data_IF_699603738967
#
_entry.id   IF_699603738967
#
_cell.length_a   1.000
_cell.length_b   1.000
_cell.length_c   1.000
_cell.angle_alpha   90.00
_cell.angle_beta   90.00
_cell.angle_gamma   90.00
#
_symmetry.space_group_name_H-M   'P 1'
#
loop_
_entity.id
_entity.type
_entity.pdbx_description
1 polymer ?
#
# COMPACT_ATOMS: atom_id res chain seq x y z
N UNK A 1 -6.68 -18.38 28.66
CA UNK A 1 -5.77 -17.43 27.78
C UNK A 1 -6.41 -17.40 26.94
N UNK A 2 -7.03 -16.34 27.19
CA UNK A 2 -8.25 -15.48 26.55
C UNK A 2 -7.38 -15.05 24.98
N UNK A 3 -8.22 -15.48 23.83
CA UNK A 3 -7.70 -14.76 22.70
C UNK A 3 -8.20 -13.37 22.13
N UNK A 4 -7.98 -12.29 23.43
CA UNK A 4 -8.43 -11.51 23.06
C UNK A 4 -7.41 -10.30 22.99
N UNK A 5 -6.22 -10.62 22.88
CA UNK A 5 -5.21 -9.85 23.35
C UNK A 5 -3.99 -9.96 22.96
N UNK A 6 -3.83 -10.38 21.62
CA UNK A 6 -2.66 -10.33 20.44
C UNK A 6 -3.07 -9.50 18.87
N UNK A 7 -4.08 -8.68 19.49
CA UNK A 7 -4.38 -7.72 17.89
C UNK A 7 -3.34 -6.64 17.82
N UNK A 8 -2.52 -7.26 17.11
CA UNK A 8 -1.10 -6.82 16.59
C UNK A 8 -1.45 -5.47 15.78
N UNK A 9 -0.24 -4.47 16.53
CA UNK A 9 -0.70 -3.05 16.50
C UNK A 9 -0.60 -2.51 15.24
N UNK A 10 -1.46 -1.51 15.17
CA UNK A 10 -1.99 -1.54 13.83
C UNK A 10 -0.85 -0.86 12.54
N UNK A 11 0.05 -0.66 13.44
CA UNK A 11 1.73 -0.15 12.27
C UNK A 11 1.74 -1.44 11.68
N UNK A 12 2.06 -2.54 13.00
CA UNK A 12 2.53 -3.70 12.52
C UNK A 12 1.81 -4.60 11.20
N UNK A 13 0.80 -4.19 11.25
CA UNK A 13 -0.20 -4.67 10.57
C UNK A 13 -0.07 -4.33 9.08
N UNK A 14 -0.11 -2.96 9.04
CA UNK A 14 0.14 -2.18 7.77
C UNK A 14 1.54 -2.58 7.45
N UNK A 15 2.53 -2.56 7.81
CA UNK A 15 3.67 -3.04 7.37
C UNK A 15 4.11 -4.04 6.84
N UNK A 16 3.40 -5.27 7.75
CA UNK A 16 3.33 -6.71 7.36
C UNK A 16 2.56 -6.74 5.56
N UNK A 17 1.34 -6.11 5.58
CA UNK A 17 0.74 -5.81 4.38
C UNK A 17 1.90 -5.37 3.32
N UNK A 18 2.25 -4.41 3.57
CA UNK A 18 3.35 -3.83 2.84
C UNK A 18 4.25 -5.08 2.47
N UNK A 19 4.86 -5.14 3.19
CA UNK A 19 5.78 -6.15 2.72
C UNK A 19 5.26 -7.30 2.39
N UNK A 20 4.16 -8.00 2.76
CA UNK A 20 3.24 -9.47 2.02
C UNK A 20 2.99 -9.09 0.34
N UNK A 21 2.59 -7.80 0.34
CA UNK A 21 2.33 -6.99 -1.40
C UNK A 21 3.38 -6.98 -2.07
N UNK A 22 4.96 -6.54 -1.47
CA UNK A 22 5.91 -6.85 -2.15
C UNK A 22 6.71 -8.27 -2.57
N UNK A 23 6.67 -9.11 -1.65
CA UNK A 23 6.94 -10.44 -1.85
C UNK A 23 6.43 -10.50 -2.76
N UNK A 24 4.69 -10.87 -3.13
CA UNK A 24 3.84 -11.35 -3.73
C UNK A 24 4.46 -10.94 -4.93
N UNK A 25 4.56 -9.52 -5.45
CA UNK A 25 5.05 -9.01 -6.85
C UNK A 25 6.18 -9.76 -7.19
N UNK A 26 7.28 -9.20 -6.07
CA UNK A 26 8.90 -9.88 -6.41
C UNK A 26 8.54 -11.63 -7.06
N UNK A 27 7.75 -12.22 -6.51
CA UNK A 27 7.71 -13.49 -6.92
C UNK A 27 7.06 -13.59 -8.08
N UNK A 28 6.03 -12.88 -8.34
CA UNK A 28 5.54 -12.94 -9.82
C UNK A 28 6.63 -12.31 -10.69
N UNK A 29 7.28 -11.51 -10.80
CA UNK A 29 8.18 -10.74 -11.25
C UNK A 29 9.68 -11.59 -11.79
N UNK A 30 10.00 -13.01 -10.67
CA UNK A 30 10.81 -13.33 -11.38
C UNK A 30 11.39 -14.10 -12.27
N UNK A 31 10.41 -14.80 -12.62
CA UNK A 31 10.43 -15.50 -14.25
C UNK A 31 9.14 -14.85 -15.34
N UNK A 32 9.11 -13.39 -14.94
CA UNK A 32 8.17 -12.39 -16.15
C UNK A 32 8.80 -10.89 -15.91
N UNK A 33 10.08 -11.22 -16.88
CA UNK A 33 10.52 -9.86 -16.73
C UNK A 33 9.38 -8.10 -17.49
N UNK A 34 9.05 -8.66 -18.38
CA UNK A 34 7.71 -7.93 -18.88
C UNK A 34 6.52 -7.69 -17.80
N UNK A 35 5.87 -8.60 -16.75
CA UNK A 35 5.43 -7.78 -15.59
C UNK A 35 6.14 -6.83 -14.35
N UNK A 36 7.60 -6.56 -14.37
CA UNK A 36 8.06 -5.53 -13.94
C UNK A 36 7.78 -4.13 -13.80
N UNK A 37 7.17 -3.79 -15.38
CA UNK A 37 6.54 -2.34 -14.79
C UNK A 37 5.15 -2.67 -14.28
N UNK A 38 4.41 -3.71 -14.60
CA UNK A 38 2.94 -3.87 -14.00
C UNK A 38 3.06 -3.90 -12.51
N UNK A 39 4.07 -4.77 -12.17
CA UNK A 39 4.00 -5.42 -10.45
C UNK A 39 4.29 -3.47 -9.76
N UNK A 40 5.25 -2.82 -10.26
CA UNK A 40 5.86 -1.09 -9.80
C UNK A 40 4.87 -0.74 -10.14
N UNK A 41 3.72 -0.68 -11.07
CA UNK A 41 2.14 0.06 -10.94
C UNK A 41 1.67 -0.21 -9.82
N UNK A 42 1.44 -1.24 -10.00
CA UNK A 42 0.54 -2.13 -8.76
C UNK A 42 1.16 -1.39 -7.29
N UNK A 43 2.41 -1.76 -7.66
CA UNK A 43 3.18 -1.35 -5.67
C UNK A 43 2.89 0.18 -5.65
N UNK A 44 3.28 1.12 -6.73
CA UNK A 44 3.29 2.72 -6.64
C UNK A 44 2.13 3.43 -6.29
N UNK A 45 0.82 2.35 -7.02
CA UNK A 45 -0.71 3.14 -7.32
C UNK A 45 -1.38 2.72 -6.69
N UNK A 46 -1.31 1.26 -5.75
CA UNK A 46 -2.52 1.08 -4.65
C UNK A 46 -1.63 0.15 -3.19
N UNK A 47 -0.11 -0.04 -3.57
CA UNK A 47 0.21 -0.44 -1.98
C UNK A 47 0.74 0.54 -1.12
N UNK A 48 0.83 1.79 -1.73
CA UNK A 48 1.76 2.48 -0.89
C UNK A 48 0.32 3.51 -0.89
N UNK A 49 -0.51 4.28 -1.60
CA UNK A 49 -1.24 4.55 -1.04
C UNK A 49 -2.31 4.13 0.01
N UNK A 50 -2.93 3.01 0.19
CA UNK A 50 -3.35 2.31 0.98
C UNK A 50 -2.40 2.26 2.12
N UNK A 51 -1.04 1.92 2.21
CA UNK A 51 -0.65 1.50 3.60
C UNK A 51 0.03 3.35 3.99
N UNK A 52 -0.11 4.04 2.91
CA UNK A 52 -0.21 5.61 3.77
C UNK A 52 -1.03 5.97 3.99
N UNK A 53 -2.74 5.81 3.73
CA UNK A 53 -4.02 6.13 3.96
C UNK A 53 -4.46 5.58 5.34
N UNK A 54 -3.71 4.16 5.78
CA UNK A 54 -4.09 3.79 7.09
C UNK A 54 -3.29 4.40 8.15
N UNK A 55 -2.01 4.48 7.92
CA UNK A 55 -1.19 5.19 8.76
C UNK A 55 -1.53 6.69 8.66
N UNK A 56 -2.10 7.21 8.09
CA UNK A 56 -2.76 8.88 8.32
C UNK A 56 -4.25 8.88 9.25
N UNK A 57 -4.28 7.65 9.20
CA UNK A 57 -6.05 6.93 9.93
C UNK A 57 -5.57 7.16 11.43
N UNK A 58 -4.71 6.39 11.29
CA UNK A 58 -4.00 5.65 12.96
C UNK A 58 -3.38 7.22 13.67
N UNK A 59 -2.65 7.51 12.60
CA UNK A 59 -2.06 8.87 13.57
C UNK A 59 -3.03 9.87 13.62
N UNK A 60 -4.44 9.52 13.68
CA UNK A 60 -5.72 10.78 14.03
C UNK A 60 -5.44 12.05 12.88
N UNK A 61 -4.59 11.76 11.98
CA UNK A 61 -4.33 13.19 10.83
C UNK A 61 -5.60 13.23 9.83
N UNK A 62 -6.06 12.47 9.33
CA UNK A 62 -7.59 12.36 8.61
C UNK A 62 -8.36 11.43 9.14
N UNK A 63 -9.93 12.35 9.48
CA UNK A 63 -11.01 11.30 10.05
C UNK A 63 -11.53 10.21 8.91
N UNK A 64 -12.26 9.46 9.47
CA UNK A 64 -12.49 8.43 8.58
C UNK A 64 -13.64 8.70 7.26
N UNK A 65 -14.34 9.59 7.24
CA UNK A 65 -14.37 9.91 5.68
C UNK A 65 -13.70 10.86 5.01
N UNK A 66 -12.93 11.10 5.86
CA UNK A 66 -11.63 11.81 4.60
C UNK A 66 -10.78 10.87 3.82
N UNK A 67 -10.51 9.80 4.93
CA UNK A 67 -9.77 8.94 4.51
C UNK A 67 -9.74 8.64 3.38
N UNK A 68 -10.99 7.84 2.81
CA UNK A 68 -11.02 7.50 1.71
C UNK A 68 -11.04 8.58 0.57
N UNK A 69 -11.07 9.68 0.40
CA UNK A 69 -11.05 10.59 -0.40
C UNK A 69 -8.97 10.98 -0.58
N UNK A 70 -8.40 11.16 0.89
CA UNK A 70 -7.07 10.69 0.76
C UNK A 70 -6.67 10.06 0.35
N UNK A 71 -7.16 8.27 0.28
CA UNK A 71 -6.55 7.31 -0.44
C UNK A 71 -6.64 7.67 -1.83
N UNK A 72 -7.82 8.00 -2.45
CA UNK A 72 -7.97 8.24 -4.04
C UNK A 72 -6.97 9.24 -4.58
N UNK A 73 -6.73 10.12 -3.78
CA UNK A 73 -6.04 11.42 -4.01
C UNK A 73 -4.42 10.63 -4.42
N UNK A 74 -3.84 10.35 -3.27
CA UNK A 74 -3.01 9.50 -3.36
C UNK A 74 -2.76 8.69 -4.20
N UNK A 75 -3.87 7.79 -4.44
CA UNK A 75 -3.59 6.69 -6.11
C UNK A 75 -3.96 7.53 -6.53
N UNK A 76 -4.07 8.39 -7.02
CA UNK A 76 -4.19 9.20 -8.57
C UNK A 76 -2.20 10.11 -8.47
N UNK A 77 -2.11 10.26 -7.25
CA UNK A 77 -0.93 10.75 -7.65
C UNK A 77 0.40 10.25 -7.97
N UNK A 78 0.46 8.44 -7.34
CA UNK A 78 1.05 7.83 -7.27
C UNK A 78 0.94 7.00 -8.96
N UNK A 79 -0.52 7.25 -9.51
CA UNK A 79 -0.76 6.50 -10.95
C UNK A 79 0.25 7.79 -11.87
N UNK A 80 -0.10 9.46 -11.38
CA UNK A 80 1.44 10.17 -12.28
C UNK A 80 2.18 9.73 -12.20
N UNK A 81 3.09 9.82 -10.84
CA UNK A 81 4.25 9.39 -10.21
C UNK A 81 4.67 8.40 -11.41
N UNK A 82 4.20 7.19 -11.34
CA UNK A 82 4.16 5.40 -11.99
C UNK A 82 4.83 6.29 -13.38
N UNK A 83 3.51 6.98 -14.45
CA UNK A 83 3.32 7.24 -15.42
C UNK A 83 4.05 8.09 -16.13
N UNK A 84 4.93 9.16 -15.10
CA UNK A 84 5.80 10.02 -15.91
C UNK A 84 7.55 9.38 -15.32
N UNK A 85 7.39 8.57 -14.48
CA UNK A 85 8.50 8.53 -13.49
C UNK A 85 8.63 7.00 -14.25
N UNK A 86 8.65 6.18 -14.37
CA UNK A 86 8.69 4.93 -14.47
C UNK A 86 8.15 4.26 -16.12
N UNK A 87 7.67 4.42 -16.65
CA UNK A 87 7.04 4.12 -18.23
C UNK A 87 8.41 5.16 -18.96
#
# INVERSE_FOLDING_TARGET
MTEKERKLQQPVRITMAIVLWGLILWVLTINSPTLVPVAQAIFIVFVIPSGLGEWFKYKGLVGESKSMLLKIVLMIAGGLVWYFGFR
#
